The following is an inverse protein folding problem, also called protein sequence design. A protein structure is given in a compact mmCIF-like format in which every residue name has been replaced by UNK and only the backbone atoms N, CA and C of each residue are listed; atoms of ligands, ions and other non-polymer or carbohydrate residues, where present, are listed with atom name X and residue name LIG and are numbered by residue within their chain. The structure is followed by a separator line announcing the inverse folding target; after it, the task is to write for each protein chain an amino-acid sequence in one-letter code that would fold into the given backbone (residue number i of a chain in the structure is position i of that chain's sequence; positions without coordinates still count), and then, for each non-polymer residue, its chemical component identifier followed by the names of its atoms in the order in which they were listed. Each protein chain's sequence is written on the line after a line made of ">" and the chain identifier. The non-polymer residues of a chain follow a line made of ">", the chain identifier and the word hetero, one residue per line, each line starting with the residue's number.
data_IF_546568590934
#
_entry.id   IF_546568590934
#
_cell.length_a   1.000
_cell.length_b   1.000
_cell.length_c   1.000
_cell.angle_alpha   90.00
_cell.angle_beta   90.00
_cell.angle_gamma   90.00
#
_symmetry.space_group_name_H-M   'P 1'
#
loop_
_entity.id
_entity.type
_entity.pdbx_description
1 polymer ?
#
# COMPACT_ATOMS: atom_id res chain seq x y z
N UNK A 1 -49.45 -44.37 -35.27
CA UNK A 1 -48.26 -45.46 -35.08
C UNK A 1 -46.69 -44.85 -34.91
N UNK A 2 -46.43 -45.04 -33.50
CA UNK A 2 -45.06 -44.43 -32.83
C UNK A 2 -43.51 -45.43 -33.61
N UNK A 3 -42.81 -44.95 -34.50
CA UNK A 3 -41.28 -45.19 -34.24
C UNK A 3 -40.25 -44.40 -34.40
N UNK A 4 -39.64 -43.95 -32.77
CA UNK A 4 -38.82 -43.37 -32.06
C UNK A 4 -37.27 -43.98 -32.93
N UNK A 5 -36.50 -43.05 -33.48
CA UNK A 5 -35.03 -42.98 -33.00
C UNK A 5 -34.18 -41.84 -32.83
N UNK A 6 -34.83 -41.36 -31.94
CA UNK A 6 -33.52 -41.80 -30.81
C UNK A 6 -32.01 -41.93 -31.56
N UNK A 7 -31.34 -39.83 -31.52
CA UNK A 7 -30.28 -39.81 -30.93
C UNK A 7 -28.91 -40.30 -31.26
N UNK A 8 -27.67 -39.30 -31.01
CA UNK A 8 -27.08 -38.09 -30.64
C UNK A 8 -25.96 -37.47 -31.23
N UNK A 9 -26.07 -36.24 -32.39
CA UNK A 9 -25.01 -35.81 -32.88
C UNK A 9 -25.13 -34.41 -32.41
N UNK A 10 -25.69 -33.65 -31.47
CA UNK A 10 -25.48 -32.60 -30.91
C UNK A 10 -25.01 -31.89 -29.68
N UNK A 11 -23.84 -33.38 -28.58
CA UNK A 11 -23.45 -33.15 -27.59
C UNK A 11 -22.27 -33.41 -27.51
N UNK A 12 -21.22 -32.85 -28.59
CA UNK A 12 -19.56 -32.72 -28.47
C UNK A 12 -18.99 -31.49 -28.26
N UNK A 13 -19.96 -30.47 -28.38
CA UNK A 13 -19.36 -28.92 -28.90
C UNK A 13 -19.71 -28.10 -27.14
N UNK A 14 -20.22 -29.05 -26.06
CA UNK A 14 -20.17 -28.37 -24.97
C UNK A 14 -19.63 -29.20 -23.44
N UNK A 15 -18.51 -29.12 -23.44
CA UNK A 15 -17.26 -29.59 -22.85
C UNK A 15 -15.86 -28.64 -22.61
N UNK A 16 -16.29 -27.69 -23.54
CA UNK A 16 -14.83 -26.62 -23.59
C UNK A 16 -14.84 -25.40 -22.71
N UNK A 17 -15.83 -25.68 -21.94
CA UNK A 17 -16.17 -24.26 -20.45
C UNK A 17 -16.33 -24.93 -19.32
N UNK A 18 -15.45 -26.00 -18.92
CA UNK A 18 -15.18 -26.47 -17.19
C UNK A 18 -13.83 -26.92 -17.19
N UNK A 19 -13.34 -26.45 -16.38
CA UNK A 19 -13.19 -24.84 -15.60
C UNK A 19 -11.84 -24.41 -15.35
N UNK A 20 -11.96 -23.19 -15.97
CA UNK A 20 -11.21 -21.69 -14.72
C UNK A 20 -11.33 -22.47 -13.09
N UNK A 21 -10.54 -23.28 -12.54
CA UNK A 21 -10.37 -22.78 -11.20
C UNK A 21 -10.06 -21.94 -10.74
N UNK A 22 -10.37 -20.67 -11.09
CA UNK A 22 -9.77 -19.33 -10.20
C UNK A 22 -10.16 -20.02 -8.70
N UNK A 23 -9.43 -21.14 -8.61
CA UNK A 23 -8.94 -21.14 -7.13
C UNK A 23 -8.99 -19.32 -6.09
N UNK A 24 -10.09 -19.28 -5.62
CA UNK A 24 -10.70 -18.31 -4.58
C UNK A 24 -9.68 -18.46 -3.61
N UNK A 25 -8.56 -17.89 -3.99
CA UNK A 25 -7.23 -17.61 -2.72
C UNK A 25 -8.39 -16.94 -1.61
N UNK A 26 -8.15 -17.43 -0.61
CA UNK A 26 -9.48 -17.05 0.26
C UNK A 26 -8.38 -15.26 0.45
N UNK A 27 -9.55 -14.48 0.00
CA UNK A 27 -9.30 -12.94 0.66
C UNK A 27 -9.21 -13.17 1.33
N UNK A 28 -7.97 -13.04 2.32
CA UNK A 28 -7.92 -12.40 3.54
C UNK A 28 -8.12 -11.17 3.56
N UNK A 29 -8.93 -10.57 4.09
CA UNK A 29 -9.57 -9.35 4.19
C UNK A 29 -8.19 -8.41 4.67
N UNK A 30 -7.58 -8.96 5.59
CA UNK A 30 -6.31 -7.89 6.16
C UNK A 30 -4.84 -8.43 4.89
N UNK A 31 -5.42 -8.66 3.98
CA UNK A 31 -4.18 -8.95 2.76
C UNK A 31 -4.52 -8.20 1.50
N UNK A 32 -5.59 -7.56 1.24
CA UNK A 32 -6.13 -6.68 0.33
C UNK A 32 -5.21 -6.00 -0.53
N UNK A 33 -4.92 -5.73 -1.12
CA UNK A 33 -4.08 -4.73 -1.96
C UNK A 33 -4.80 -3.19 -1.63
N UNK A 34 -4.07 -2.69 -0.97
CA UNK A 34 -4.15 -1.20 0.32
C UNK A 34 -4.44 -1.09 1.39
N UNK A 35 -4.69 -2.37 2.23
CA UNK A 35 -4.95 -2.67 3.63
C UNK A 35 -3.36 -1.92 4.10
N UNK A 36 -4.08 -0.82 5.02
CA UNK A 36 -3.27 -0.10 5.98
C UNK A 36 -2.71 -0.67 7.20
N UNK A 37 -1.42 -0.71 7.36
CA UNK A 37 -0.81 -2.22 8.13
C UNK A 37 0.13 -1.33 9.46
N UNK A 38 0.15 -0.41 9.10
CA UNK A 38 0.60 0.99 10.04
C UNK A 38 -0.30 1.77 10.33
N UNK A 39 -0.62 1.46 11.73
CA UNK A 39 -0.86 2.67 12.11
C UNK A 39 -0.48 4.15 12.96
N UNK A 40 -1.32 5.11 12.36
CA UNK A 40 -0.87 6.56 12.70
C UNK A 40 0.23 6.73 14.34
N UNK A 41 -0.32 5.72 15.24
CA UNK A 41 0.27 6.16 16.61
C UNK A 41 1.48 5.46 16.16
N UNK A 42 1.41 4.22 15.63
CA UNK A 42 2.73 3.49 15.02
C UNK A 42 3.83 4.23 14.30
N UNK A 43 3.53 4.87 13.60
CA UNK A 43 3.95 5.85 12.12
C UNK A 43 4.64 7.16 13.31
N UNK A 44 4.14 7.62 14.19
CA UNK A 44 4.18 8.43 15.18
C UNK A 44 5.38 8.09 16.22
N UNK A 45 5.22 6.65 16.78
CA UNK A 45 6.42 6.19 17.76
C UNK A 45 7.63 6.12 17.23
N UNK A 46 7.43 5.54 15.86
CA UNK A 46 8.75 5.36 14.77
C UNK A 46 9.18 7.15 14.54
N UNK A 47 8.19 7.91 13.87
CA UNK A 47 8.98 8.79 14.15
C UNK A 47 9.79 9.77 15.46
N UNK A 48 9.31 9.50 16.35
CA UNK A 48 10.10 9.92 18.11
C UNK A 48 11.33 8.74 18.08
N UNK A 49 11.23 7.76 18.17
CA UNK A 49 11.98 6.60 18.66
C UNK A 49 13.18 6.89 17.42
N UNK A 50 13.08 6.37 16.39
CA UNK A 50 14.11 6.39 15.25
C UNK A 50 14.55 7.60 14.62
N UNK A 51 13.54 8.82 14.24
CA UNK A 51 14.20 10.08 13.60
C UNK A 51 14.51 11.36 15.20
N UNK A 52 14.24 10.85 16.45
CA UNK A 52 13.83 11.56 17.69
C UNK A 52 13.23 13.09 17.17
N UNK A 53 11.97 12.56 16.86
CA UNK A 53 11.73 14.04 16.70
C UNK A 53 10.74 14.44 18.07
N UNK A 54 10.95 15.60 19.02
CA UNK A 54 11.05 15.97 20.36
C UNK A 54 9.35 16.74 20.08
N UNK A 55 8.54 17.13 19.34
CA UNK A 55 7.52 17.84 18.87
C UNK A 55 7.28 17.33 17.20
N UNK A 56 5.82 16.54 17.78
CA UNK A 56 4.80 15.95 16.20
C UNK A 56 4.07 17.38 16.55
N UNK A 57 4.12 17.64 14.79
CA UNK A 57 3.07 18.86 14.51
C UNK A 57 1.95 18.17 13.92
N UNK A 58 1.99 17.91 12.45
CA UNK A 58 1.21 17.09 11.66
C UNK A 58 1.23 15.47 11.96
N UNK A 59 0.51 14.72 11.60
CA UNK A 59 0.05 13.37 11.16
C UNK A 59 -0.72 13.44 10.43
N UNK A 60 -0.93 12.94 8.99
CA UNK A 60 -1.70 12.71 8.10
C UNK A 60 -1.08 11.36 7.33
N UNK A 61 -2.17 11.07 6.70
CA UNK A 61 -2.00 9.80 5.32
C UNK A 61 -2.45 10.15 3.96
N UNK A 62 -1.47 10.14 3.19
CA UNK A 62 -1.76 10.46 1.68
C UNK A 62 -0.43 10.05 0.88
N UNK A 63 -0.77 10.08 -0.29
CA UNK A 63 0.34 10.27 -1.65
C UNK A 63 1.17 11.06 -0.93
N UNK A 64 2.59 10.68 -1.84
CA UNK A 64 3.69 11.30 -2.17
C UNK A 64 3.41 12.77 -3.28
N UNK A 65 3.46 14.11 -3.13
CA UNK A 65 3.49 14.74 -3.87
C UNK A 65 4.48 14.95 -4.78
N UNK A 66 4.63 15.74 -6.04
CA UNK A 66 5.65 15.44 -7.06
C UNK A 66 6.91 15.92 -6.44
N UNK A 67 7.11 16.86 -5.43
CA UNK A 67 8.60 17.27 -5.11
C UNK A 67 8.55 16.70 -3.87
N UNK A 68 7.70 15.93 -2.97
CA UNK A 68 8.35 14.51 -1.99
C UNK A 68 8.97 13.53 -3.25
N UNK A 69 8.04 13.13 -4.03
CA UNK A 69 8.55 11.91 -5.32
C UNK A 69 9.96 12.76 -5.52
N UNK A 70 10.51 14.02 -5.93
CA UNK A 70 11.58 14.18 -6.27
C UNK A 70 13.05 13.82 -5.46
N UNK A 71 12.00 13.89 -4.10
CA UNK A 71 12.94 13.80 -3.53
C UNK A 71 13.34 12.77 -2.08
N UNK A 72 12.61 11.75 -2.88
CA UNK A 72 12.03 10.37 -2.29
C UNK A 72 14.04 9.90 -2.75
N UNK A 73 14.28 8.98 -1.53
CA UNK A 73 15.65 7.86 -1.86
C UNK A 73 15.09 6.96 -2.96
N UNK A 74 15.85 6.39 -4.12
CA UNK A 74 15.62 5.94 -4.79
C UNK A 74 15.10 4.04 -4.53
N UNK A 75 15.29 3.85 -3.21
CA UNK A 75 15.14 2.48 -2.80
C UNK A 75 13.84 2.52 -2.25
N UNK A 76 13.06 4.14 -1.92
CA UNK A 76 11.53 4.59 -1.60
C UNK A 76 11.01 4.28 -2.77
N UNK A 77 11.18 4.62 -4.21
CA UNK A 77 10.14 5.01 -5.19
C UNK A 77 10.16 3.46 -5.70
N UNK A 78 8.22 3.64 -5.38
CA UNK A 78 7.49 2.91 -6.15
C UNK A 78 7.12 1.68 -5.41
N UNK A 79 7.54 1.93 -4.03
CA UNK A 79 7.63 0.98 -3.15
C UNK A 79 6.16 0.71 -2.54
N UNK A 80 5.46 2.12 -1.56
CA UNK A 80 3.69 2.14 -1.58
C UNK A 80 3.00 3.73 -1.94
N UNK A 81 1.70 2.96 -2.19
CA UNK A 81 1.17 4.84 -3.31
C UNK A 81 0.89 5.46 -2.19
N UNK A 82 0.87 5.32 -0.69
CA UNK A 82 0.72 5.87 0.25
C UNK A 82 1.24 5.86 1.93
N UNK A 83 1.49 6.95 2.28
CA UNK A 83 2.51 7.34 3.69
C UNK A 83 1.74 7.86 4.97
N UNK A 84 2.15 7.64 6.04
CA UNK A 84 2.09 8.47 6.88
C UNK A 84 3.18 9.35 6.62
N UNK A 85 3.04 10.54 6.64
CA UNK A 85 3.65 11.54 6.43
C UNK A 85 3.66 12.58 7.90
N UNK A 86 4.85 12.41 9.12
CA UNK A 86 4.62 13.15 10.43
C UNK A 86 5.69 14.14 10.18
N UNK A 87 4.92 15.76 10.01
CA UNK A 87 6.27 16.70 10.81
C UNK A 87 5.82 17.24 11.90
N UNK A 88 7.53 17.48 11.94
CA UNK A 88 7.95 18.03 13.66
C UNK A 88 9.14 18.21 13.77
N UNK A 89 9.95 18.41 14.90
CA UNK A 89 10.81 19.30 15.03
C UNK A 89 11.47 18.21 15.95
N UNK A 90 13.33 18.42 15.61
CA UNK A 90 14.29 17.69 16.48
C UNK A 90 14.94 18.60 16.94
N UNK A 91 14.82 19.25 18.02
CA UNK A 91 15.96 20.80 18.61
C UNK A 91 15.15 22.12 18.04
N UNK A 92 15.59 23.00 17.25
CA UNK A 92 15.55 23.64 16.43
C UNK A 92 15.27 23.61 14.82
N UNK A 93 15.87 22.02 14.27
CA UNK A 93 14.86 21.99 12.95
C UNK A 93 13.72 21.46 12.59
N UNK A 94 13.35 21.65 11.47
CA UNK A 94 11.92 20.83 11.01
C UNK A 94 12.55 20.02 10.13
N UNK A 95 11.67 18.78 10.45
CA UNK A 95 11.67 17.24 9.91
C UNK A 95 10.37 17.20 9.95
N UNK A 96 10.43 16.32 8.11
CA UNK A 96 9.26 15.53 8.25
C UNK A 96 9.63 13.78 7.48
N UNK A 97 8.90 12.96 8.12
CA UNK A 97 9.56 11.66 8.60
C UNK A 97 8.21 11.14 7.54
N UNK A 98 8.51 10.17 6.66
CA UNK A 98 7.69 9.33 6.21
C UNK A 98 7.56 8.06 6.23
N UNK A 99 7.03 7.44 6.85
CA UNK A 99 6.64 6.24 7.49
C UNK A 99 5.86 5.23 6.39
N UNK A 100 5.91 3.92 5.49
CA UNK A 100 4.89 3.15 4.66
C UNK A 100 3.62 2.73 5.38
N UNK A 101 2.49 3.03 5.31
CA UNK A 101 1.53 2.57 5.27
C UNK A 101 1.13 0.78 5.55
N UNK A 102 2.31 0.53 4.85
CA UNK A 102 2.31 -1.24 4.26
C UNK A 102 3.44 -2.15 5.19
N UNK A 103 4.42 -1.44 5.61
CA UNK A 103 5.70 -1.80 6.20
C UNK A 103 6.10 -0.58 6.84
N UNK A 104 6.51 -0.67 8.42
CA UNK A 104 7.13 0.77 9.51
C UNK A 104 8.74 0.11 8.98
N UNK A 105 9.09 -0.76 8.39
CA UNK A 105 10.59 -0.74 8.31
C UNK A 105 10.96 0.24 7.16
N UNK A 106 10.01 0.38 6.09
CA UNK A 106 10.25 1.16 5.01
C UNK A 106 9.76 2.56 5.21
N UNK A 107 10.60 3.45 5.68
CA UNK A 107 10.92 4.89 6.63
C UNK A 107 12.01 5.52 6.05
N UNK A 108 11.46 6.63 5.50
CA UNK A 108 12.76 7.70 5.62
C UNK A 108 12.37 9.35 5.80
N UNK A 109 13.33 10.19 5.60
CA UNK A 109 13.15 11.47 5.62
C UNK A 109 13.56 12.38 4.44
N UNK A 110 12.51 13.54 4.22
CA UNK A 110 13.12 14.77 3.81
C UNK A 110 13.34 15.91 4.84
N UNK A 111 14.85 15.97 4.27
CA UNK A 111 14.92 17.81 5.40
C UNK A 111 14.49 18.52 4.49
N UNK A 112 13.76 19.97 5.08
CA UNK A 112 13.31 20.48 4.30
C UNK A 112 14.77 21.98 4.04
N UNK A 113 15.36 22.31 2.95
CA UNK A 113 16.21 22.86 2.88
C UNK A 113 15.62 24.61 3.39
N UNK A 114 16.34 24.51 4.27
CA UNK A 114 16.21 26.53 4.92
C UNK A 114 16.43 27.62 3.32
N UNK A 115 15.32 27.41 3.06
CA UNK A 115 15.22 29.24 2.07
C UNK A 115 16.11 30.19 2.75
N UNK A 116 17.17 30.53 2.42
CA UNK A 116 17.84 31.47 2.17
C UNK A 116 17.21 32.67 1.78
#
# INVERSE_FOLDING_TARGET
>A
MVKKVFTYTSIILMCLLMGWGCSSESDDPDNAPGTINVSEDRAIEIAKQVYQLDIVTTAEIRALNRQEWEKTPKEAKGYTPVYHIISGKKGSTNVTVYVSTYDENHRFVILEEEVK
#
